data_IF_056783720433
#
_entry.id   IF_056783720433
#
_cell.length_a   1.000
_cell.length_b   1.000
_cell.length_c   1.000
_cell.angle_alpha   90.00
_cell.angle_beta   90.00
_cell.angle_gamma   90.00
#
_symmetry.space_group_name_H-M   'P 1'
#
loop_
_entity.id
_entity.type
_entity.pdbx_description
1 polymer ?
#
# COMPACT_ATOMS: atom_id res chain seq x y z
N UNK A 1 -19.56 77.03 23.06
CA UNK A 1 -18.01 76.36 22.87
C UNK A 1 -18.03 76.10 21.91
N UNK A 2 -16.81 76.35 21.24
CA UNK A 2 -16.39 75.80 19.81
C UNK A 2 -15.34 74.70 20.03
N UNK A 3 -15.53 73.81 20.01
CA UNK A 3 -14.64 72.59 19.99
C UNK A 3 -13.35 72.19 19.00
N UNK A 4 -12.18 73.03 19.18
CA UNK A 4 -11.18 73.19 18.60
C UNK A 4 -10.67 71.92 18.25
N UNK A 5 -10.94 70.84 17.22
CA UNK A 5 -10.26 69.69 17.01
C UNK A 5 -8.91 70.02 16.32
N UNK A 6 -7.92 70.04 17.08
CA UNK A 6 -6.31 69.86 15.99
C UNK A 6 -6.85 68.97 15.06
N UNK A 7 -6.92 69.35 13.86
CA UNK A 7 -6.61 68.59 12.39
C UNK A 7 -5.17 67.70 12.95
N UNK A 8 -4.32 68.20 12.94
CA UNK A 8 -2.38 67.34 12.70
C UNK A 8 -3.01 66.03 13.83
N UNK A 9 -3.20 66.44 14.90
CA UNK A 9 -3.86 65.29 15.65
C UNK A 9 -4.72 64.22 14.96
N UNK A 10 -5.67 64.22 14.73
CA UNK A 10 -6.73 63.48 13.66
C UNK A 10 -6.21 62.75 12.63
N UNK A 11 -4.71 63.34 12.65
CA UNK A 11 -3.79 63.11 11.10
C UNK A 11 -3.01 62.13 11.75
N UNK A 12 -2.10 62.54 12.94
CA UNK A 12 -0.94 61.36 13.28
C UNK A 12 -2.11 59.76 13.85
N UNK A 13 -3.31 60.27 14.59
CA UNK A 13 -4.01 59.02 14.70
C UNK A 13 -4.39 58.56 13.67
N UNK A 14 -4.20 58.50 12.38
CA UNK A 14 -4.87 57.56 11.57
C UNK A 14 -3.38 56.97 10.81
N UNK A 15 -1.76 57.88 10.91
CA UNK A 15 -0.96 57.08 10.71
C UNK A 15 -0.29 55.62 11.74
N UNK A 16 -0.93 55.47 12.80
CA UNK A 16 -1.02 54.15 13.77
C UNK A 16 -1.69 53.26 13.38
N UNK A 17 -1.93 52.91 12.27
CA UNK A 17 -2.85 51.45 11.69
C UNK A 17 -1.26 50.71 11.72
N UNK A 18 -0.59 50.29 12.56
CA UNK A 18 0.50 48.97 12.41
C UNK A 18 -0.04 47.67 11.76
N UNK A 19 0.21 47.31 11.09
CA UNK A 19 -0.37 45.97 10.74
C UNK A 19 0.55 45.30 11.44
N UNK A 20 -0.69 44.84 12.85
CA UNK A 20 -0.31 43.95 13.45
C UNK A 20 -0.26 42.29 13.05
N UNK A 21 0.80 41.84 12.91
CA UNK A 21 0.78 40.49 12.44
C UNK A 21 0.13 39.25 13.76
N UNK A 22 -0.63 38.96 13.75
CA UNK A 22 -1.43 38.40 14.60
C UNK A 22 -0.91 36.55 14.58
N UNK A 23 0.33 36.69 14.91
CA UNK A 23 0.91 35.00 15.19
C UNK A 23 0.57 34.89 16.83
N UNK A 24 0.53 33.71 16.69
CA UNK A 24 0.29 32.82 18.01
C UNK A 24 1.53 32.52 18.60
N UNK A 25 2.45 32.79 19.55
CA UNK A 25 3.60 31.84 20.22
C UNK A 25 3.24 30.89 21.44
N UNK A 26 3.62 29.92 22.02
CA UNK A 26 3.32 29.71 22.85
C UNK A 26 4.56 29.05 23.16
N UNK A 27 5.09 29.91 24.57
CA UNK A 27 6.96 29.17 24.87
C UNK A 27 7.61 29.70 24.03
N UNK A 28 7.37 30.55 23.01
CA UNK A 28 8.28 31.88 22.40
C UNK A 28 7.58 33.43 22.40
N UNK A 29 9.07 33.74 22.31
CA UNK A 29 8.68 34.99 22.05
C UNK A 29 8.66 35.56 20.61
N UNK A 30 9.79 34.64 19.67
CA UNK A 30 10.17 34.68 18.51
C UNK A 30 9.87 33.89 17.40
N UNK A 31 8.44 34.07 16.89
CA UNK A 31 7.35 33.38 16.03
C UNK A 31 7.96 33.65 14.73
N UNK A 32 8.31 32.26 14.13
CA UNK A 32 8.86 32.45 12.53
C UNK A 32 8.28 32.99 11.75
N UNK A 33 8.29 33.95 10.87
CA UNK A 33 7.53 34.78 9.48
C UNK A 33 6.88 34.07 8.93
N UNK A 34 7.13 32.52 8.87
CA UNK A 34 5.75 31.23 8.33
C UNK A 34 4.82 31.28 9.07
N UNK A 35 4.92 31.24 10.06
CA UNK A 35 4.01 30.46 11.06
C UNK A 35 2.37 31.35 12.09
N UNK A 36 1.40 31.01 11.31
CA UNK A 36 -0.01 31.91 12.26
C UNK A 36 0.32 31.14 13.57
N UNK A 37 0.76 29.92 14.15
CA UNK A 37 0.87 29.29 15.27
C UNK A 37 1.99 28.80 15.56
N UNK A 38 3.08 29.04 16.42
CA UNK A 38 4.27 28.29 16.91
C UNK A 38 4.25 27.46 18.53
N UNK A 39 4.48 26.71 19.02
CA UNK A 39 4.51 26.08 19.88
C UNK A 39 6.01 25.42 20.30
N UNK A 40 6.96 26.05 21.14
CA UNK A 40 7.93 26.06 21.89
C UNK A 40 7.97 25.13 23.20
N UNK A 41 7.94 23.67 23.26
CA UNK A 41 8.04 23.31 24.47
C UNK A 41 8.95 21.90 24.71
N UNK A 42 9.76 22.02 25.66
CA UNK A 42 10.70 21.01 26.53
C UNK A 42 9.73 20.00 27.62
N UNK A 43 8.63 20.48 28.10
CA UNK A 43 7.91 19.62 28.94
C UNK A 43 6.11 19.03 28.54
N UNK A 44 5.57 19.60 27.18
CA UNK A 44 3.96 19.44 27.06
C UNK A 44 4.04 19.46 25.83
N UNK A 45 2.93 18.52 25.18
CA UNK A 45 2.79 18.37 23.81
C UNK A 45 1.69 19.17 23.52
N UNK A 46 1.65 18.99 22.63
CA UNK A 46 -0.03 19.73 21.13
C UNK A 46 -1.06 18.34 21.47
N UNK A 47 -2.30 18.58 22.15
CA UNK A 47 -3.19 17.52 22.36
C UNK A 47 -4.40 18.19 21.44
N UNK A 48 -4.72 17.08 19.69
CA UNK A 48 -5.54 17.75 19.29
C UNK A 48 -7.13 17.43 19.73
N UNK A 49 -8.01 18.20 19.28
CA UNK A 49 -9.25 17.61 19.92
C UNK A 49 -9.52 15.83 19.41
N UNK A 50 -9.94 15.24 20.99
CA UNK A 50 -10.10 13.78 20.69
C UNK A 50 -11.90 13.45 21.35
N UNK A 51 -11.97 12.97 20.11
CA UNK A 51 -13.34 12.34 19.95
C UNK A 51 -13.00 10.43 19.69
N UNK A 52 -14.82 10.69 19.77
CA UNK A 52 -14.88 9.00 19.00
C UNK A 52 -15.06 8.79 17.76
N UNK A 53 -15.01 7.80 17.04
CA UNK A 53 -15.42 7.56 15.26
C UNK A 53 -16.07 8.18 15.22
N UNK A 54 -17.76 8.09 15.54
CA UNK A 54 -18.78 8.31 15.21
C UNK A 54 -19.40 9.73 15.25
N UNK A 55 -18.12 10.28 16.55
CA UNK A 55 -18.34 11.98 16.69
C UNK A 55 -17.26 12.65 15.75
N UNK A 56 -16.37 11.92 15.31
CA UNK A 56 -15.79 12.73 13.99
C UNK A 56 -16.51 12.52 13.05
N UNK A 57 -16.86 11.22 12.44
CA UNK A 57 -17.63 11.32 11.22
C UNK A 57 -18.67 12.67 11.19
N UNK A 58 -19.38 12.90 12.24
CA UNK A 58 -20.63 13.66 12.67
C UNK A 58 -20.20 15.08 12.24
N UNK A 59 -18.86 15.45 12.36
CA UNK A 59 -18.26 16.71 11.98
C UNK A 59 -18.64 17.29 10.77
N UNK A 60 -20.09 18.67 10.86
CA UNK A 60 -20.16 19.21 9.69
C UNK A 60 -19.08 19.89 8.69
N UNK A 61 -18.80 19.08 7.42
CA UNK A 61 -17.94 19.89 6.56
C UNK A 61 -16.71 20.16 6.80
N UNK A 62 -16.10 19.01 7.50
CA UNK A 62 -14.44 19.33 7.75
C UNK A 62 -13.94 19.99 6.88
N UNK A 63 -12.66 20.73 7.04
CA UNK A 63 -11.52 21.43 6.19
C UNK A 63 -10.20 20.13 5.88
N UNK A 64 -10.11 20.36 4.33
CA UNK A 64 -8.87 20.02 4.51
C UNK A 64 -7.73 20.18 5.16
N UNK A 65 -7.11 19.57 6.15
CA UNK A 65 -6.16 19.63 6.79
C UNK A 65 -6.69 19.45 8.46
N UNK A 66 -7.35 19.33 8.41
CA UNK A 66 -8.04 19.64 9.95
C UNK A 66 -7.32 17.78 10.37
N UNK A 67 -7.08 18.05 11.78
CA UNK A 67 -6.53 17.16 12.18
C UNK A 67 -7.26 16.57 13.82
N UNK A 68 -8.10 15.11 14.27
CA UNK A 68 -8.57 14.41 15.28
C UNK A 68 -7.87 13.72 15.96
N UNK A 69 -7.82 13.37 17.08
CA UNK A 69 -7.81 11.98 17.52
C UNK A 69 -8.34 11.72 18.10
N UNK A 70 -8.73 10.24 17.32
CA UNK A 70 -9.62 9.05 17.38
C UNK A 70 -9.78 8.29 18.60
N UNK A 71 -10.50 8.53 19.62
CA UNK A 71 -10.26 7.73 21.02
C UNK A 71 -10.62 6.22 20.60
N UNK A 72 -11.15 5.91 19.43
CA UNK A 72 -12.07 4.51 19.47
C UNK A 72 -10.97 3.36 18.68
N UNK A 73 -10.22 4.13 17.60
CA UNK A 73 -9.25 3.61 17.08
C UNK A 73 -7.91 3.73 18.03
N UNK A 74 -7.38 4.45 18.87
CA UNK A 74 -6.67 5.02 19.49
C UNK A 74 -5.47 6.11 18.10
N UNK A 75 -6.00 6.80 17.43
CA UNK A 75 -4.86 6.85 16.43
C UNK A 75 -5.32 8.44 15.79
N UNK A 76 -4.71 8.71 15.57
CA UNK A 76 -4.32 10.63 14.85
C UNK A 76 -5.05 10.39 13.75
N UNK A 77 -5.72 11.25 13.07
CA UNK A 77 -6.85 11.10 11.63
C UNK A 77 -6.19 12.87 11.02
N UNK A 78 -6.04 12.84 9.97
CA UNK A 78 -5.99 13.98 9.24
C UNK A 78 -7.14 13.75 8.30
N UNK A 79 -8.60 14.99 7.82
CA UNK A 79 -8.81 14.92 6.68
C UNK A 79 -8.03 15.46 5.73
N UNK A 80 -8.59 14.52 4.66
CA UNK A 80 -7.99 15.15 2.88
C UNK A 80 -8.70 14.51 2.03
N UNK A 81 -9.05 15.05 0.73
CA UNK A 81 -9.85 14.76 -0.05
C UNK A 81 -10.80 14.53 -0.23
N UNK A 82 -11.63 14.99 1.23
CA UNK A 82 -13.17 14.34 1.05
C UNK A 82 -13.26 13.05 2.36
N UNK A 83 -11.92 12.71 3.15
CA UNK A 83 -12.31 11.47 3.74
C UNK A 83 -11.28 11.74 4.77
N UNK A 84 -11.84 11.32 5.96
CA UNK A 84 -10.44 11.10 6.88
C UNK A 84 -9.59 10.15 7.16
N UNK A 85 -7.99 10.19 7.29
CA UNK A 85 -7.08 9.10 6.62
C UNK A 85 -6.32 9.02 8.08
N UNK A 86 -5.98 7.69 8.50
CA UNK A 86 -5.06 7.30 9.86
C UNK A 86 -3.87 7.92 9.50
N UNK A 87 -3.60 8.59 10.06
CA UNK A 87 -1.55 8.34 10.48
C UNK A 87 -0.80 7.66 10.95
N UNK A 88 -1.67 7.25 11.72
CA UNK A 88 -0.46 6.09 12.66
C UNK A 88 -1.11 4.40 11.98
N UNK A 89 -1.69 4.62 11.10
CA UNK A 89 -1.84 3.30 10.06
C UNK A 89 -1.89 3.39 8.86
N UNK A 90 -1.30 4.09 7.88
CA UNK A 90 -1.60 3.93 6.66
C UNK A 90 -2.00 2.82 5.77
N UNK A 91 -3.41 2.42 5.44
CA UNK A 91 -3.33 1.32 4.66
C UNK A 91 -2.68 1.45 3.54
N UNK A 92 -1.36 0.45 3.09
CA UNK A 92 -0.88 0.35 2.10
C UNK A 92 -1.63 -0.06 0.98
N UNK A 93 -1.87 0.43 -0.15
CA UNK A 93 -2.44 0.06 -1.30
C UNK A 93 -2.31 -1.07 -1.61
N UNK A 94 -2.60 -2.62 -1.09
CA UNK A 94 -2.58 -3.50 -2.05
C UNK A 94 -3.45 -4.56 -2.99
N UNK A 95 -2.91 -5.78 -3.51
CA UNK A 95 -3.73 -6.30 -4.66
C UNK A 95 -3.36 -7.89 -3.55
N UNK A 96 -4.29 -8.79 -3.06
CA UNK A 96 -4.01 -9.76 -3.20
C UNK A 96 -4.99 -10.99 -3.79
N UNK A 97 -4.34 -12.18 -4.41
CA UNK A 97 -5.29 -13.46 -5.11
C UNK A 97 -4.76 -14.11 -4.23
N UNK A 98 -5.63 -15.39 -4.20
CA UNK A 98 -4.97 -16.27 -3.39
C UNK A 98 -6.25 -17.86 -4.30
N UNK A 99 -6.35 -18.72 -4.40
CA UNK A 99 -6.50 -20.15 -4.39
C UNK A 99 -6.02 -20.95 -3.44
N UNK A 100 -6.96 -21.36 -2.98
CA UNK A 100 -6.83 -22.45 -1.92
C UNK A 100 -7.37 -23.85 -3.16
N UNK A 101 -6.79 -24.86 -3.04
CA UNK A 101 -6.86 -26.28 -3.60
C UNK A 101 -7.58 -27.64 -2.73
N UNK A 102 -7.15 -27.37 -1.26
CA UNK A 102 -7.06 -28.28 -0.15
C UNK A 102 -8.35 -29.33 -0.22
N UNK A 103 -9.69 -28.52 -0.83
CA UNK A 103 -10.66 -29.29 -0.89
C UNK A 103 -10.95 -30.04 -1.95
N UNK A 104 -10.40 -29.79 -2.95
CA UNK A 104 -10.00 -30.45 -4.48
C UNK A 104 -8.33 -31.18 -5.03
N UNK A 105 -7.70 -31.80 -4.69
CA UNK A 105 -6.23 -31.57 -4.47
C UNK A 105 -6.25 -32.76 -5.70
N UNK A 106 -6.55 -33.37 -6.49
CA UNK A 106 -6.96 -33.88 -7.46
C UNK A 106 -7.27 -33.39 -8.88
N UNK A 107 -6.75 -32.14 -9.21
CA UNK A 107 -7.13 -31.18 -10.02
C UNK A 107 -5.97 -30.80 -11.25
N UNK A 108 -5.14 -31.01 -11.24
CA UNK A 108 -3.81 -31.11 -11.93
C UNK A 108 -3.65 -30.12 -12.98
N UNK A 109 -3.69 -28.52 -12.28
CA UNK A 109 -3.91 -27.27 -13.08
C UNK A 109 -2.47 -26.86 -12.63
N UNK A 110 -1.37 -27.31 -12.29
CA UNK A 110 0.51 -27.11 -12.21
C UNK A 110 0.32 -27.51 -13.12
N UNK A 111 1.11 -27.12 -14.43
CA UNK A 111 1.66 -27.13 -16.14
C UNK A 111 3.09 -27.52 -15.87
N UNK A 112 3.77 -28.40 -16.40
CA UNK A 112 5.36 -28.85 -15.70
C UNK A 112 5.87 -28.91 -16.72
N UNK A 113 6.13 -28.72 -18.22
CA UNK A 113 6.74 -28.77 -19.55
C UNK A 113 8.39 -28.14 -19.15
N UNK A 114 9.44 -28.70 -19.33
CA UNK A 114 10.58 -28.71 -19.33
C UNK A 114 10.76 -27.24 -19.35
N UNK A 115 11.27 -26.40 -18.50
CA UNK A 115 11.54 -24.67 -18.71
C UNK A 115 10.77 -24.17 -19.48
N UNK A 116 9.22 -23.92 -19.41
CA UNK A 116 8.19 -23.54 -19.96
C UNK A 116 7.90 -22.44 -18.76
N UNK A 117 7.70 -21.36 -18.89
CA UNK A 117 7.35 -20.66 -17.82
C UNK A 117 5.26 -20.23 -18.17
N UNK A 118 4.54 -20.45 -17.24
CA UNK A 118 3.07 -20.81 -16.81
C UNK A 118 2.64 -19.52 -16.51
N UNK A 119 1.65 -18.36 -16.84
CA UNK A 119 0.97 -17.45 -15.74
C UNK A 119 0.87 -18.29 -14.11
N UNK A 120 0.74 -17.84 -12.89
CA UNK A 120 -0.36 -17.96 -12.04
C UNK A 120 -1.90 -18.26 -12.58
N UNK A 121 -2.30 -19.26 -12.12
CA UNK A 121 -3.65 -19.65 -12.62
C UNK A 121 -4.85 -18.34 -11.66
N UNK A 122 -4.68 -17.27 -11.21
CA UNK A 122 -4.99 -16.38 -10.23
C UNK A 122 -5.81 -14.97 -11.02
N UNK A 123 -6.79 -14.70 -11.15
CA UNK A 123 -7.66 -13.84 -12.26
C UNK A 123 -9.01 -13.37 -11.18
N UNK A 124 -9.66 -12.44 -11.38
CA UNK A 124 -10.87 -11.49 -10.57
C UNK A 124 -11.63 -12.76 -9.81
N UNK A 125 -11.80 -13.66 -10.57
CA UNK A 125 -12.41 -14.68 -9.30
C UNK A 125 -11.68 -15.38 -7.96
N UNK A 126 -10.30 -15.19 -8.14
CA UNK A 126 -9.44 -15.57 -7.11
C UNK A 126 -9.02 -14.03 -6.25
N UNK A 127 -9.81 -13.29 -6.35
CA UNK A 127 -9.30 -11.80 -5.31
C UNK A 127 -9.58 -11.71 -4.30
N UNK A 128 -8.83 -11.57 -3.12
CA UNK A 128 -9.42 -11.32 -2.16
C UNK A 128 -9.62 -9.45 -1.64
N UNK A 129 -8.54 -8.84 -2.14
CA UNK A 129 -8.65 -7.84 -1.91
C UNK A 129 -7.87 -6.92 -2.83
N UNK A 130 -8.26 -5.54 -3.05
CA UNK A 130 -7.97 -5.07 -3.94
C UNK A 130 -7.82 -3.37 -3.81
N UNK A 131 -7.03 -2.52 -4.10
CA UNK A 131 -7.21 -1.09 -3.97
C UNK A 131 -7.19 -0.87 -5.37
N UNK A 132 -8.61 -0.20 -5.89
CA UNK A 132 -8.46 -0.45 -7.53
C UNK A 132 -8.17 1.00 -7.97
N UNK A 133 -7.74 2.09 -6.92
CA UNK A 133 -6.97 3.32 -7.42
C UNK A 133 -5.81 3.01 -7.69
N UNK A 134 -4.81 1.60 -7.18
CA UNK A 134 -3.59 1.50 -8.01
C UNK A 134 -3.09 0.23 -8.24
N UNK A 135 -4.41 -0.59 -8.48
CA UNK A 135 -4.22 -1.65 -9.03
C UNK A 135 -5.08 -2.25 -10.01
N UNK A 136 -5.54 -2.55 -10.75
CA UNK A 136 -6.48 -3.85 -11.74
C UNK A 136 -6.09 -5.06 -12.62
N UNK A 137 -6.61 -6.21 -12.02
CA UNK A 137 -6.42 -7.48 -12.63
C UNK A 137 -6.90 -7.37 -14.02
N UNK A 138 -5.91 -7.90 -14.92
CA UNK A 138 -6.38 -7.72 -15.84
C UNK A 138 -6.31 -9.16 -16.90
N UNK A 139 -5.68 -10.09 -16.36
CA UNK A 139 -5.81 -11.94 -16.90
C UNK A 139 -5.29 -12.57 -15.86
N UNK A 140 -5.16 -14.10 -15.76
CA UNK A 140 -4.25 -14.59 -15.05
C UNK A 140 -2.99 -14.61 -14.52
N UNK A 141 -2.34 -14.05 -13.73
CA UNK A 141 -1.22 -13.93 -12.94
C UNK A 141 -1.10 -12.70 -13.51
N UNK A 142 -1.72 -11.61 -13.95
CA UNK A 142 -1.14 -10.71 -14.86
C UNK A 142 -2.00 -9.23 -13.82
N UNK A 143 -1.27 -7.96 -13.33
CA UNK A 143 -1.93 -6.93 -12.39
C UNK A 143 -1.19 -5.81 -13.11
N UNK A 144 -2.26 -5.01 -13.34
CA UNK A 144 -2.10 -3.76 -14.12
C UNK A 144 -1.45 -2.80 -13.18
N UNK A 145 -0.86 -1.91 -13.37
CA UNK A 145 -0.26 -0.32 -11.95
C UNK A 145 -1.01 0.70 -12.66
N UNK A 146 -1.52 1.18 -11.47
CA UNK A 146 -2.28 2.22 -11.79
C UNK A 146 -1.64 3.47 -11.42
N UNK A 147 -0.64 3.90 -10.72
CA UNK A 147 0.31 4.78 -9.99
C UNK A 147 1.71 4.54 -9.96
N UNK A 148 2.53 5.52 -10.36
CA UNK A 148 4.00 5.31 -10.22
C UNK A 148 4.25 4.88 -8.70
N UNK A 149 5.22 4.37 -8.35
CA UNK A 149 5.75 4.08 -6.88
C UNK A 149 6.74 2.72 -6.74
N UNK A 150 7.28 2.81 -5.61
CA UNK A 150 8.04 1.48 -5.46
C UNK A 150 6.89 0.62 -4.62
N UNK A 151 7.15 -0.85 -5.20
CA UNK A 151 6.05 -2.26 -4.84
C UNK A 151 7.42 -2.81 -4.56
N UNK A 152 6.68 -4.08 -3.60
CA UNK A 152 6.99 -5.02 -3.08
C UNK A 152 5.78 -6.07 -3.89
N UNK A 153 6.36 -6.91 -4.23
CA UNK A 153 5.73 -8.07 -5.58
C UNK A 153 6.17 -9.00 -4.09
N UNK A 154 5.09 -10.39 -4.24
CA UNK A 154 4.90 -11.53 -3.50
C UNK A 154 4.13 -12.24 -4.07
N UNK A 155 4.60 -13.58 -4.31
CA UNK A 155 4.21 -14.92 -4.81
C UNK A 155 4.39 -15.85 -4.34
N UNK A 156 3.65 -17.28 -4.32
CA UNK A 156 3.64 -18.56 -4.38
C UNK A 156 3.02 -19.50 -4.45
N UNK A 157 3.50 -20.69 -4.64
CA UNK A 157 2.44 -21.87 -4.84
C UNK A 157 3.03 -23.06 -4.49
N UNK A 158 1.91 -23.78 -4.10
CA UNK A 158 2.25 -25.37 -3.43
C UNK A 158 1.98 -26.57 -4.42
N UNK A 159 2.37 -27.68 -4.39
CA UNK A 159 1.93 -28.90 -4.87
C UNK A 159 1.72 -30.37 -4.29
N UNK A 160 1.05 -31.01 -4.18
CA UNK A 160 0.77 -32.12 -3.56
C UNK A 160 1.29 -33.56 -3.76
N UNK A 161 1.54 -33.64 -5.03
CA UNK A 161 1.75 -35.14 -5.48
C UNK A 161 3.61 -34.54 -6.42
N UNK A 162 4.70 -33.94 -5.83
CA UNK A 162 5.11 -33.76 -6.77
C UNK A 162 6.34 -35.02 -6.44
N UNK A 163 6.48 -35.93 -7.34
CA UNK A 163 7.35 -37.35 -7.64
C UNK A 163 9.02 -36.94 -7.58
N UNK A 164 9.58 -38.11 -6.90
CA UNK A 164 11.28 -38.08 -7.29
C UNK A 164 11.81 -37.94 -8.26
N UNK A 165 13.05 -37.20 -7.81
CA UNK A 165 13.82 -36.74 -8.51
C UNK A 165 14.12 -35.00 -8.60
N UNK A 166 15.18 -34.62 -9.57
CA UNK A 166 15.42 -33.60 -9.83
C UNK A 166 14.37 -32.03 -10.21
N UNK A 167 14.12 -31.74 -9.18
CA UNK A 167 12.95 -30.48 -10.49
C UNK A 167 13.60 -28.85 -9.98
N UNK A 168 13.61 -28.23 -11.48
CA UNK A 168 13.74 -26.90 -11.26
C UNK A 168 12.10 -26.40 -11.12
N UNK A 169 12.67 -24.88 -10.28
CA UNK A 169 11.55 -24.47 -9.69
C UNK A 169 11.87 -23.01 -10.24
N UNK A 170 11.10 -21.98 -10.20
CA UNK A 170 10.92 -20.21 -10.35
C UNK A 170 9.71 -20.16 -10.10
N UNK A 171 10.06 -18.66 -9.90
CA UNK A 171 8.96 -17.74 -9.83
C UNK A 171 9.86 -16.57 -10.39
N UNK A 172 9.00 -16.05 -11.73
CA UNK A 172 9.74 -15.19 -12.27
C UNK A 172 8.65 -13.78 -12.14
N UNK A 173 9.17 -12.47 -12.53
CA UNK A 173 8.13 -11.58 -12.29
C UNK A 173 8.61 -10.66 -13.89
N UNK A 174 7.68 -10.78 -14.79
CA UNK A 174 7.99 -10.08 -15.95
C UNK A 174 6.74 -8.87 -16.17
N UNK A 175 7.19 -7.90 -16.42
CA UNK A 175 6.95 -6.62 -16.64
C UNK A 175 6.94 -6.43 -18.69
N UNK A 176 5.64 -6.18 -19.45
CA UNK A 176 5.55 -5.68 -20.62
C UNK A 176 6.02 -7.23 -21.42
N UNK A 177 6.17 -7.96 -21.02
CA UNK A 177 6.73 -9.31 -21.54
C UNK A 177 7.82 -9.92 -20.90
N UNK A 178 8.89 -8.80 -20.55
CA UNK A 178 10.23 -8.64 -20.44
C UNK A 178 10.52 -9.34 -18.83
N UNK A 179 11.24 -9.98 -18.46
CA UNK A 179 11.56 -10.64 -17.42
C UNK A 179 12.39 -9.60 -16.51
N UNK A 180 11.92 -9.31 -15.23
CA UNK A 180 12.44 -7.95 -14.38
C UNK A 180 13.19 -8.73 -13.36
N UNK A 181 13.13 -9.61 -13.23
CA UNK A 181 13.05 -10.80 -11.73
C UNK A 181 12.76 -11.97 -11.50
N UNK A 182 13.33 -12.61 -10.61
CA UNK A 182 12.53 -13.79 -9.87
C UNK A 182 12.49 -13.69 -8.67
N UNK A 183 11.32 -13.90 -7.63
CA UNK A 183 11.51 -13.95 -6.45
C UNK A 183 11.56 -14.89 -6.13
N UNK A 184 11.74 -16.16 -6.62
CA UNK A 184 12.73 -17.37 -6.25
C UNK A 184 13.04 -18.15 -7.65
N UNK A 185 14.24 -18.83 -7.41
CA UNK A 185 14.60 -19.69 -8.53
C UNK A 185 16.03 -20.71 -7.60
N UNK A 186 15.56 -22.32 -8.53
CA UNK A 186 16.47 -23.08 -7.69
C UNK A 186 16.20 -24.62 -8.16
N UNK A 187 16.73 -25.13 -8.05
CA UNK A 187 16.79 -26.72 -7.71
C UNK A 187 16.39 -27.46 -6.68
N UNK A 188 15.75 -28.59 -6.41
CA UNK A 188 15.61 -29.71 -5.49
C UNK A 188 15.19 -31.07 -5.95
N UNK A 189 15.92 -31.82 -5.17
CA UNK A 189 16.35 -33.30 -5.41
C UNK A 189 15.11 -34.00 -4.30
N UNK A 190 14.16 -34.90 -4.71
CA UNK A 190 13.45 -35.80 -4.20
C UNK A 190 14.09 -37.23 -3.68
N UNK A 191 13.87 -37.52 -2.64
CA UNK A 191 14.43 -39.56 -3.17
C UNK A 191 13.39 -40.10 -3.66
N UNK A 192 14.40 -41.48 -4.34
CA UNK A 192 13.26 -42.51 -5.17
C UNK A 192 12.10 -42.88 -4.19
N UNK A 193 11.16 -42.87 -4.59
CA UNK A 193 9.84 -44.06 -4.27
C UNK A 193 8.77 -43.29 -3.19
N UNK A 194 8.85 -41.43 -3.47
CA UNK A 194 8.22 -40.90 -2.63
C UNK A 194 7.47 -39.61 -3.58
N UNK A 195 6.19 -39.55 -3.36
CA UNK A 195 5.58 -38.59 -3.67
C UNK A 195 5.65 -37.31 -2.79
N UNK A 196 5.48 -36.17 -2.91
CA UNK A 196 6.07 -35.22 -1.59
C UNK A 196 4.84 -33.75 -1.93
N UNK A 197 4.29 -33.23 -0.73
CA UNK A 197 3.99 -31.80 -1.09
C UNK A 197 5.24 -30.81 -1.26
N UNK A 198 5.15 -29.88 -2.02
CA UNK A 198 6.36 -28.96 -2.17
C UNK A 198 6.13 -27.53 -2.33
N UNK A 199 6.11 -26.73 -1.81
CA UNK A 199 5.69 -25.22 -1.75
C UNK A 199 6.72 -24.44 -2.18
N UNK A 200 6.70 -23.34 -2.25
CA UNK A 200 7.69 -22.09 -2.80
C UNK A 200 7.28 -20.92 -2.68
N UNK A 201 7.85 -19.52 -2.22
CA UNK A 201 7.53 -18.14 -2.55
C UNK A 201 8.84 -17.80 -2.67
N UNK A 202 8.02 -16.21 -2.80
CA UNK A 202 9.72 -15.25 -2.74
C UNK A 202 8.85 -13.75 -2.54
N UNK A 203 9.53 -12.42 -2.66
CA UNK A 203 9.49 -11.59 -2.52
C UNK A 203 10.40 -10.81 -3.82
N UNK A 204 10.24 -9.62 -4.24
CA UNK A 204 10.95 -8.71 -4.82
C UNK A 204 10.07 -6.92 -4.49
N UNK A 205 11.15 -6.55 -4.73
CA UNK A 205 10.60 -4.50 -4.43
C UNK A 205 11.06 -4.19 -5.62
N UNK A 206 10.76 -3.33 -6.94
CA UNK A 206 10.53 -3.02 -7.90
C UNK A 206 9.68 -1.69 -8.13
N UNK A 207 10.60 -0.56 -8.89
CA UNK A 207 9.93 0.74 -9.47
C UNK A 207 9.05 0.63 -10.12
N UNK A 208 8.23 0.65 -10.34
CA UNK A 208 6.89 0.46 -11.49
C UNK A 208 5.85 1.98 -11.53
N UNK A 209 5.65 2.45 -12.85
CA UNK A 209 5.05 3.01 -13.07
C UNK A 209 3.53 2.88 -13.48
N UNK A 210 2.98 4.10 -14.10
CA UNK A 210 1.30 3.90 -13.97
C UNK A 210 1.35 3.17 -15.56
N UNK A 211 0.26 1.80 -15.77
CA UNK A 211 0.01 1.43 -16.37
C UNK A 211 1.29 -0.06 -16.71
N UNK A 212 2.26 -0.41 -16.48
CA UNK A 212 2.88 -1.20 -16.43
C UNK A 212 1.89 -2.44 -16.21
N UNK A 213 2.09 -3.75 -16.62
CA UNK A 213 1.80 -4.72 -16.62
C UNK A 213 2.45 -5.13 -16.30
N UNK A 214 2.51 -6.29 -14.47
CA UNK A 214 3.34 -7.29 -13.99
C UNK A 214 2.62 -8.81 -14.02
N UNK A 215 3.63 -9.40 -14.77
CA UNK A 215 2.58 -11.35 -14.65
C UNK A 215 3.68 -11.64 -13.46
N UNK A 216 3.10 -12.34 -12.77
CA UNK A 216 3.68 -13.68 -12.02
C UNK A 216 3.62 -14.90 -13.16
N UNK A 217 4.83 -15.34 -12.93
CA UNK A 217 4.55 -16.60 -14.37
C UNK A 217 5.62 -17.56 -13.07
N UNK A 218 5.32 -19.18 -13.35
CA UNK A 218 6.08 -20.29 -12.28
C UNK A 218 6.44 -21.06 -13.63
N UNK A 219 8.10 -21.16 -13.09
CA UNK A 219 8.33 -23.17 -13.83
C UNK A 219 8.37 -23.85 -12.60
N UNK A 220 7.92 -25.32 -12.55
CA UNK A 220 8.09 -26.46 -12.51
C UNK A 220 8.68 -27.37 -13.24
N UNK A 221 9.90 -28.21 -13.38
CA UNK A 221 9.79 -29.17 -14.33
C UNK A 221 9.29 -31.00 -13.60
N UNK A 222 8.58 -31.32 -14.28
CA UNK A 222 7.94 -32.27 -14.06
C UNK A 222 7.50 -33.59 -15.46
N UNK A 223 8.76 -33.15 -16.57
CA UNK A 223 8.74 -34.15 -17.80
C UNK A 223 6.82 -33.81 -18.16
N UNK A 224 5.88 -32.86 -17.76
CA UNK A 224 4.91 -32.25 -18.88
C UNK A 224 4.10 -33.65 -18.33
N UNK A 225 3.95 -33.97 -16.73
CA UNK A 225 3.52 -34.68 -16.40
C UNK A 225 2.76 -33.69 -15.44
N UNK A 226 1.21 -33.05 -15.55
CA UNK A 226 0.74 -31.81 -14.94
C UNK A 226 0.72 -32.23 -12.90
N UNK A 227 0.24 -31.60 -12.05
CA UNK A 227 0.63 -31.76 -10.87
C UNK A 227 -0.57 -31.15 -10.08
N UNK A 228 -1.01 -31.43 -9.10
CA UNK A 228 -1.88 -30.75 -8.59
C UNK A 228 -1.44 -29.45 -7.48
N UNK A 229 -2.11 -28.94 -7.60
CA UNK A 229 -1.92 -27.49 -6.59
C UNK A 229 -2.86 -27.76 -5.54
N UNK A 230 -2.02 -27.03 -4.49
CA UNK A 230 -2.66 -26.94 -2.95
C UNK A 230 -3.07 -25.54 -2.33
N UNK A 231 -2.27 -24.83 -3.15
CA UNK A 231 -2.83 -23.18 -3.14
C UNK A 231 -1.83 -22.97 -4.36
N UNK A 232 -2.04 -21.38 -4.53
CA UNK A 232 -1.48 -20.10 -5.28
C UNK A 232 -1.76 -18.87 -4.59
N UNK A 233 -0.74 -18.19 -4.73
CA UNK A 233 -1.41 -16.39 -4.17
C UNK A 233 -0.19 -15.47 -5.05
N UNK A 234 -1.02 -14.21 -5.38
CA UNK A 234 -0.19 -13.28 -5.55
C UNK A 234 -0.40 -11.72 -4.48
N UNK A 235 0.53 -11.27 -4.04
CA UNK A 235 0.54 -10.14 -3.20
C UNK A 235 1.18 -9.22 -4.02
N UNK A 236 0.55 -7.99 -4.13
CA UNK A 236 1.47 -6.57 -4.58
C UNK A 236 0.84 -5.68 -3.64
N UNK A 237 1.86 -4.59 -3.03
CA UNK A 237 1.38 -3.42 -2.17
C UNK A 237 2.12 -2.58 -2.27
N UNK A 238 2.22 -1.15 -2.58
CA UNK A 238 2.58 0.10 -2.39
C UNK A 238 3.33 0.40 -1.75
N UNK A 239 4.64 0.52 -1.59
CA UNK A 239 5.12 1.48 -0.25
C UNK A 239 5.64 2.61 -0.14
#
# INVERSE_FOLDING_TARGET
MKNNYNPKFVIVLLFLNFVLQAQVGIGTVNVDDGSALQIDSTIGALVPPRMTETQMLAIPSPLDGSIVYNSTSSSLFLFSSGTWNDLTRPDLPAVVLRKDYEANPDNNVVNTATNTYYPFPLNTPELESIDNSFFQVVSDGTIKILQDGNYMISAGFAVSNLPSGDKKYIIGVYKGGNLIGYLVRGNVNFPSGSTNEWGTSGVLVYALKANDQIRLSYVLNNNNVNLDARFFNIGIVKL
#
